data_IF_712192796082
#
_entry.id   IF_712192796082
#
_cell.length_a   1.000
_cell.length_b   1.000
_cell.length_c   1.000
_cell.angle_alpha   90.00
_cell.angle_beta   90.00
_cell.angle_gamma   90.00
#
_symmetry.space_group_name_H-M   'P 1'
#
loop_
_entity.id
_entity.type
_entity.pdbx_description
1 polymer ?
#
# COMPACT_ATOMS: atom_id res chain seq x y z
N UNK A 1 -13.71 7.10 -4.20
CA UNK A 1 -13.63 5.61 -5.39
C UNK A 1 -13.56 4.17 -3.85
N UNK A 2 -14.43 3.19 -4.65
CA UNK A 2 -14.09 1.64 -3.45
C UNK A 2 -12.89 1.14 -3.50
N UNK A 3 -12.16 0.74 -2.82
CA UNK A 3 -10.65 0.15 -2.73
C UNK A 3 -10.92 -1.48 -1.72
N UNK A 4 -10.58 -2.10 -2.63
CA UNK A 4 -10.30 -3.38 -2.13
C UNK A 4 -8.82 -3.49 -1.35
N UNK A 5 -8.35 -4.07 -0.24
CA UNK A 5 -7.60 -4.36 0.29
C UNK A 5 -7.24 -5.66 0.11
N UNK A 6 -6.22 -6.12 -0.54
CA UNK A 6 -6.11 -7.87 -0.49
C UNK A 6 -5.63 -8.44 0.70
N UNK A 7 -5.64 -9.90 1.07
CA UNK A 7 -5.38 -10.90 2.03
C UNK A 7 -4.33 -10.38 2.42
N UNK A 8 -3.05 -10.18 1.07
CA UNK A 8 -1.83 -10.25 1.62
C UNK A 8 -0.99 -8.28 2.60
N UNK A 9 -2.31 -7.65 2.25
CA UNK A 9 -2.20 -6.38 2.70
C UNK A 9 -2.33 -6.68 4.42
N UNK A 10 -1.73 -6.23 5.31
CA UNK A 10 -1.39 -6.20 6.83
C UNK A 10 -3.35 -5.71 7.55
N UNK A 11 -4.01 -6.09 8.37
CA UNK A 11 -5.73 -5.70 8.71
C UNK A 11 -5.22 -3.95 9.03
N UNK A 12 -4.06 -4.13 9.87
CA UNK A 12 -3.92 -2.58 10.14
C UNK A 12 -3.61 -1.65 9.68
N UNK A 13 -3.18 -1.81 7.85
CA UNK A 13 -2.91 -1.07 7.31
C UNK A 13 -4.33 -0.19 6.71
N UNK A 14 -5.75 -1.14 6.79
CA UNK A 14 -6.39 -0.66 6.54
C UNK A 14 -7.15 0.35 7.42
N UNK A 15 -7.41 0.14 8.44
CA UNK A 15 -7.90 1.19 9.88
C UNK A 15 -6.99 2.65 9.15
N UNK A 16 -5.51 2.26 9.41
CA UNK A 16 -4.57 3.48 8.95
C UNK A 16 -5.06 4.66 7.67
N UNK A 17 -5.23 3.60 6.47
CA UNK A 17 -6.08 4.09 5.39
C UNK A 17 -7.34 4.53 5.73
N UNK A 18 -8.14 3.98 6.22
CA UNK A 18 -9.48 4.93 6.62
C UNK A 18 -9.25 6.04 7.32
N UNK A 19 -8.67 5.85 8.32
CA UNK A 19 -8.55 7.40 8.89
C UNK A 19 -8.06 8.75 7.77
N UNK A 20 -7.30 8.20 6.90
CA UNK A 20 -6.58 9.08 5.91
C UNK A 20 -7.49 9.59 4.76
N UNK A 21 -7.68 8.74 4.11
CA UNK A 21 -8.33 8.89 3.12
C UNK A 21 -10.18 8.59 2.80
N UNK A 22 -10.52 9.70 4.53
CA UNK A 22 -11.80 9.56 4.21
C UNK A 22 -12.92 9.66 2.97
N UNK A 23 -12.65 10.31 1.86
CA UNK A 23 -13.23 10.10 0.57
C UNK A 23 -13.65 8.85 -0.06
N UNK A 24 -12.81 7.94 0.47
CA UNK A 24 -12.44 6.63 -0.09
C UNK A 24 -13.11 5.67 0.71
N UNK A 25 -14.14 4.65 -0.31
CA UNK A 25 -14.43 3.68 0.94
C UNK A 25 -13.42 2.43 0.43
N UNK A 26 -13.17 2.08 2.31
CA UNK A 26 -11.82 0.83 1.87
C UNK A 26 -12.39 -0.16 2.58
N UNK A 27 -12.13 -0.88 2.05
CA UNK A 27 -12.23 -2.39 2.89
C UNK A 27 -11.21 -3.32 2.48
N UNK A 28 -11.06 -4.19 3.51
CA UNK A 28 -10.34 -5.56 3.80
C UNK A 28 -11.12 -6.41 3.26
N UNK A 29 -10.59 -7.60 2.84
CA UNK A 29 -10.91 -8.68 2.34
C UNK A 29 -12.00 -9.34 3.25
N UNK A 30 -10.76 -9.40 4.43
CA UNK A 30 -11.18 -9.64 5.66
C UNK A 30 -12.29 -9.68 6.35
N UNK A 31 -13.31 -8.25 5.82
CA UNK A 31 -14.21 -7.24 6.32
C UNK A 31 -15.49 -7.90 5.62
N UNK A 32 -14.98 -8.51 4.73
CA UNK A 32 -16.09 -9.24 3.70
C UNK A 32 -16.07 -11.09 3.93
N UNK A 33 -17.46 -11.19 4.26
CA UNK A 33 -17.69 -12.77 5.06
C UNK A 33 -17.92 -13.66 3.45
N UNK A 34 -16.58 -14.85 4.14
CA UNK A 34 -16.53 -15.62 2.90
C UNK A 34 -15.58 -14.93 1.61
N UNK A 35 -14.55 -13.76 1.71
CA UNK A 35 -13.17 -13.43 1.11
C UNK A 35 -12.42 -13.46 1.45
N UNK A 36 -11.47 -14.34 2.63
CA UNK A 36 -10.65 -14.79 3.17
C UNK A 36 -10.27 -16.39 2.61
N UNK A 37 -9.01 -15.91 1.97
CA UNK A 37 -8.66 -17.24 1.04
C UNK A 37 -8.95 -17.14 -0.20
N UNK A 38 -10.02 -16.45 -0.92
CA UNK A 38 -10.52 -16.14 -2.33
C UNK A 38 -8.79 -16.00 -3.38
N UNK A 39 -8.76 -16.91 -4.09
CA UNK A 39 -7.53 -16.75 -5.17
C UNK A 39 -7.94 -15.70 -5.65
N UNK A 40 -6.43 -15.01 -6.38
CA UNK A 40 -6.36 -13.69 -7.44
C UNK A 40 -7.04 -13.51 -8.29
N UNK A 41 -6.95 -15.14 -9.29
CA UNK A 41 -7.80 -15.32 -10.52
C UNK A 41 -9.93 -14.59 -10.30
N UNK A 42 -9.98 -15.49 -9.14
CA UNK A 42 -11.49 -14.99 -8.59
C UNK A 42 -11.48 -13.92 -7.93
N UNK A 43 -10.66 -13.66 -7.09
CA UNK A 43 -10.75 -12.08 -6.08
C UNK A 43 -11.39 -10.90 -7.09
N UNK A 44 -10.24 -11.08 -8.54
CA UNK A 44 -10.61 -9.46 -9.10
C UNK A 44 -12.00 -9.50 -10.03
N UNK A 45 -12.22 -11.07 -10.01
CA UNK A 45 -13.96 -10.76 -11.04
C UNK A 45 -15.19 -10.68 -9.94
N UNK A 46 -14.62 -10.76 -8.28
CA UNK A 46 -15.94 -10.87 -7.05
C UNK A 46 -16.12 -9.36 -7.08
N UNK A 47 -14.49 -8.85 -6.93
CA UNK A 47 -14.61 -7.10 -6.80
C UNK A 47 -14.82 -6.40 -7.47
N UNK A 48 -14.59 -6.88 -8.74
CA UNK A 48 -15.36 -6.01 -10.07
C UNK A 48 -17.23 -6.37 -10.44
N UNK A 49 -17.56 -7.70 -9.60
CA UNK A 49 -19.05 -7.65 -9.62
C UNK A 49 -19.44 -7.11 -8.38
N UNK A 50 -18.58 -6.60 -7.27
CA UNK A 50 -19.02 -6.01 -6.32
C UNK A 50 -18.80 -4.37 -6.44
N UNK A 51 -18.40 -3.85 -7.32
CA UNK A 51 -18.31 -2.26 -7.94
C UNK A 51 -16.92 -1.88 -7.03
N UNK A 52 -15.79 -2.52 -6.53
CA UNK A 52 -14.57 -1.80 -6.71
C UNK A 52 -14.45 -1.49 -7.49
N UNK A 53 -13.31 0.00 -7.54
CA UNK A 53 -12.98 -0.08 -8.26
C UNK A 53 -11.04 -0.24 -8.68
N UNK A 54 -10.66 -0.49 -7.39
CA UNK A 54 -9.12 -0.68 -7.46
C UNK A 54 -8.79 -1.37 -6.38
N UNK A 55 -7.92 -2.51 -6.70
CA UNK A 55 -7.36 -3.26 -5.25
C UNK A 55 -5.68 -2.97 -5.12
N UNK A 56 -5.37 -2.77 -4.12
CA UNK A 56 -4.39 -2.33 -2.90
C UNK A 56 -3.49 -4.05 -2.80
N UNK A 57 -2.69 -4.26 -3.33
CA UNK A 57 -2.20 -5.74 -2.86
C UNK A 57 -0.08 -5.10 -2.78
N UNK A 58 0.21 -6.26 -1.92
CA UNK A 58 1.56 -6.44 -1.80
C UNK A 58 2.19 -7.48 -2.50
N UNK A 59 1.47 -8.23 -3.50
CA UNK A 59 1.93 -9.21 -4.23
C UNK A 59 2.77 -8.33 -5.54
N UNK A 60 3.49 -8.53 -5.49
CA UNK A 60 4.75 -8.11 -6.37
C UNK A 60 4.69 -9.04 -7.92
N UNK A 61 4.50 -10.34 -7.49
CA UNK A 61 4.15 -11.33 -8.69
C UNK A 61 3.38 -11.67 -9.40
N UNK A 62 2.53 -10.79 -8.85
CA UNK A 62 1.20 -10.98 -9.75
C UNK A 62 1.14 -10.94 -11.07
N UNK A 63 2.26 -9.93 -11.62
CA UNK A 63 2.67 -9.65 -13.20
C UNK A 63 3.25 -10.39 -13.68
N UNK A 64 3.95 -11.49 -13.59
CA UNK A 64 4.50 -12.10 -13.79
C UNK A 64 3.65 -14.01 -13.79
N UNK A 65 2.64 -13.74 -13.27
CA UNK A 65 1.36 -15.07 -13.72
C UNK A 65 0.72 -14.87 -14.53
N UNK A 66 0.59 -15.77 -15.67
CA UNK A 66 -0.22 -15.19 -16.86
C UNK A 66 -1.29 -14.99 -16.72
N UNK A 67 -2.29 -16.07 -16.08
CA UNK A 67 -3.33 -16.42 -15.24
C UNK A 67 -3.69 -15.07 -14.74
N UNK A 68 -3.17 -14.56 -13.96
CA UNK A 68 -3.39 -13.83 -12.57
C UNK A 68 -3.60 -12.27 -13.56
N UNK A 69 -2.83 -11.74 -14.35
CA UNK A 69 -2.32 -10.60 -15.63
C UNK A 69 -4.01 -10.63 -16.59
N UNK A 70 -4.26 -11.82 -16.94
CA UNK A 70 -5.67 -11.94 -17.81
C UNK A 70 -6.38 -11.32 -16.95
N UNK A 71 -7.16 -12.44 -15.61
CA UNK A 71 -8.10 -11.64 -14.88
C UNK A 71 -7.94 -10.27 -14.35
N UNK A 72 -6.81 -9.89 -14.08
CA UNK A 72 -6.62 -8.54 -13.73
C UNK A 72 -7.20 -7.34 -15.05
N UNK A 73 -6.88 -7.85 -16.00
CA UNK A 73 -7.00 -6.84 -17.61
C UNK A 73 -8.26 -6.97 -17.65
N UNK A 74 -9.21 -8.60 -18.00
CA UNK A 74 -10.58 -8.94 -18.02
C UNK A 74 -11.35 -8.23 -16.60
N UNK A 75 -10.87 -7.97 -15.54
CA UNK A 75 -11.35 -7.10 -14.29
C UNK A 75 -11.80 -5.33 -14.66
N UNK A 76 -10.94 -4.83 -15.04
CA UNK A 76 -10.82 -3.26 -15.23
C UNK A 76 -10.25 -2.93 -14.00
N UNK A 77 -10.39 -3.57 -13.40
CA UNK A 77 -9.82 -3.33 -11.96
C UNK A 77 -8.25 -1.79 -11.76
N UNK A 78 -8.74 -1.19 -11.39
CA UNK A 78 -7.06 -0.22 -11.23
C UNK A 78 -5.91 -1.35 -10.04
N UNK A 79 -5.28 -1.22 -10.65
CA UNK A 79 -4.48 -2.44 -9.90
C UNK A 79 -2.98 -1.14 -8.98
N UNK A 80 -2.93 -1.24 -7.33
CA UNK A 80 -2.26 -0.54 -6.67
C UNK A 80 -1.00 -1.50 -6.43
N UNK A 81 -0.03 -1.60 -6.11
CA UNK A 81 1.20 -2.31 -5.64
C UNK A 81 2.28 -1.71 -5.08
N UNK A 82 2.32 -2.09 -3.99
CA UNK A 82 3.85 -1.18 -3.03
C UNK A 82 4.52 -2.98 -2.57
N UNK A 83 5.68 -2.38 -2.46
CA UNK A 83 6.82 -3.47 -2.06
C UNK A 83 7.50 -3.39 -0.79
N UNK A 84 7.08 -4.50 0.30
CA UNK A 84 7.47 -4.36 1.40
C UNK A 84 8.94 -5.09 1.14
N UNK A 85 9.96 -4.29 1.91
CA UNK A 85 11.24 -4.83 1.87
C UNK A 85 11.50 -5.92 2.81
N UNK A 86 11.48 -7.31 1.76
CA UNK A 86 12.06 -8.33 2.95
C UNK A 86 13.48 -8.31 3.33
N UNK A 87 14.33 -7.35 3.03
CA UNK A 87 16.05 -7.10 3.68
C UNK A 87 15.28 -6.42 5.30
N UNK A 88 14.40 -5.97 5.28
CA UNK A 88 14.07 -5.44 6.58
C UNK A 88 12.91 -6.11 7.35
N UNK A 89 13.26 -6.96 8.28
CA UNK A 89 11.93 -7.84 8.42
C UNK A 89 11.42 -6.96 9.63
N UNK A 90 10.23 -7.44 10.46
CA UNK A 90 9.89 -6.94 11.61
C UNK A 90 9.21 -5.37 11.70
N UNK A 91 9.57 -4.07 13.08
CA UNK A 91 9.08 -3.97 12.94
C UNK A 91 9.36 -2.00 11.49
N UNK A 92 10.90 -2.42 11.31
CA UNK A 92 11.62 -1.67 10.44
C UNK A 92 10.67 -1.84 9.24
N UNK A 93 10.43 -2.85 8.49
CA UNK A 93 9.85 -3.24 7.31
C UNK A 93 8.24 -2.68 7.50
N UNK A 94 7.75 -3.19 8.05
CA UNK A 94 6.27 -2.94 8.74
C UNK A 94 6.00 -1.58 8.52
N UNK A 95 7.08 -0.45 9.03
CA UNK A 95 7.06 0.75 9.41
C UNK A 95 6.98 1.16 8.07
N UNK A 96 7.93 0.72 7.08
CA UNK A 96 8.64 1.37 5.57
C UNK A 96 6.58 1.24 4.98
N UNK A 97 6.45 -0.24 4.91
CA UNK A 97 5.14 -0.32 4.06
C UNK A 97 4.44 0.22 4.66
N UNK A 98 3.89 0.96 5.49
CA UNK A 98 2.88 1.49 6.06
C UNK A 98 2.81 2.92 5.87
N UNK A 99 4.04 3.81 5.86
CA UNK A 99 4.77 5.21 5.53
C UNK A 99 4.58 5.08 3.85
N UNK A 100 5.10 4.05 3.04
CA UNK A 100 5.25 3.66 1.32
C UNK A 100 3.56 3.98 1.20
N UNK A 101 2.56 3.77 2.09
CA UNK A 101 1.49 3.28 1.62
C UNK A 101 0.73 4.91 1.90
N UNK A 102 0.85 5.09 2.76
CA UNK A 102 0.51 6.68 3.00
C UNK A 102 1.19 7.73 2.31
N UNK A 103 2.08 7.92 2.09
CA UNK A 103 2.66 8.61 1.00
C UNK A 103 2.16 8.73 -0.11
N UNK A 104 2.18 6.91 -0.68
CA UNK A 104 2.41 7.13 -2.27
C UNK A 104 0.32 6.84 -2.39
N UNK A 105 -0.02 6.44 -1.40
CA UNK A 105 -2.25 5.83 -2.38
C UNK A 105 -2.68 7.31 -2.40
N UNK A 106 -2.35 8.31 -1.63
CA UNK A 106 -3.30 9.65 -1.66
C UNK A 106 -2.96 9.86 -3.46
N UNK A 107 -1.83 9.99 -3.81
CA UNK A 107 -1.27 10.51 -5.17
C UNK A 107 -1.94 9.54 -5.94
N UNK A 108 -1.69 8.34 -6.01
CA UNK A 108 -2.09 7.11 -6.66
C UNK A 108 -3.65 7.17 -7.25
N UNK A 109 -4.53 7.26 -5.83
CA UNK A 109 -6.01 7.70 -5.92
C UNK A 109 -6.63 8.99 -6.91
N UNK A 110 -5.87 9.78 -6.64
CA UNK A 110 -5.90 11.32 -7.25
C UNK A 110 -5.79 11.04 -8.92
N UNK A 111 -4.74 9.88 -9.13
CA UNK A 111 -4.07 9.59 -10.76
C UNK A 111 -5.65 9.24 -11.24
N UNK A 112 -6.19 7.77 -10.08
CA UNK A 112 -7.06 6.91 -11.10
C UNK A 112 -8.32 7.66 -11.29
N UNK A 113 -8.60 8.71 -10.50
CA UNK A 113 -10.15 9.68 -9.95
C UNK A 113 -10.14 10.35 -11.68
N UNK A 114 -8.47 10.50 -12.33
CA UNK A 114 -8.83 11.35 -13.47
C UNK A 114 -8.39 10.32 -14.08
N UNK A 115 -8.23 9.26 -14.74
CA UNK A 115 -7.97 8.12 -15.74
C UNK A 115 -8.93 7.76 -16.35
N UNK A 116 -8.72 7.66 -18.04
CA UNK A 116 -9.65 6.88 -18.85
C UNK A 116 -9.65 5.65 -19.11
N UNK A 117 -8.97 4.67 -18.41
CA UNK A 117 -8.93 3.61 -18.53
C UNK A 117 -8.47 3.13 -17.25
N UNK A 118 -8.10 1.75 -16.85
CA UNK A 118 -7.18 1.00 -16.42
C UNK A 118 -5.92 1.40 -15.91
N UNK A 119 -5.56 0.94 -14.64
CA UNK A 119 -3.85 1.58 -14.37
C UNK A 119 -3.41 0.77 -13.36
N UNK A 120 -2.08 0.68 -13.69
CA UNK A 120 -1.21 -0.60 -13.01
C UNK A 120 -0.07 -0.12 -12.27
N UNK A 121 -0.36 0.67 -10.74
CA UNK A 121 0.65 1.64 -10.19
C UNK A 121 1.52 1.17 -9.30
N UNK A 122 2.57 1.28 -9.24
CA UNK A 122 3.56 0.44 -8.38
C UNK A 122 4.03 2.04 -6.93
N UNK A 123 3.78 1.82 -5.77
CA UNK A 123 3.70 3.06 -4.99
C UNK A 123 5.56 2.63 -4.93
N UNK A 124 6.26 3.82 -4.98
CA UNK A 124 7.96 3.75 -4.68
C UNK A 124 7.57 3.77 -3.21
N UNK A 125 8.60 2.71 -2.42
CA UNK A 125 9.36 2.33 -1.16
C UNK A 125 9.75 3.34 -0.43
N UNK A 126 9.32 3.55 0.54
CA UNK A 126 10.33 4.63 1.17
C UNK A 126 11.45 4.11 1.96
N UNK A 127 12.53 4.58 1.78
CA UNK A 127 13.67 4.09 1.96
C UNK A 127 13.62 3.89 3.56
N UNK A 128 14.33 2.80 4.46
CA UNK A 128 14.09 2.18 6.14
C UNK A 128 15.03 2.73 6.30
N UNK A 129 16.29 2.19 5.45
CA UNK A 129 18.19 3.19 5.97
C UNK A 129 18.48 3.67 6.89
N UNK A 130 18.93 3.40 7.87
CA UNK A 130 18.91 4.40 9.02
C UNK A 130 19.15 5.93 9.15
N UNK A 131 20.40 5.93 8.30
CA UNK A 131 20.73 7.35 7.82
C UNK A 131 20.01 8.14 7.16
N UNK A 132 18.82 7.48 6.33
CA UNK A 132 17.96 8.68 6.01
C UNK A 132 16.19 8.74 6.86
N UNK A 133 16.88 7.50 7.90
CA UNK A 133 15.11 7.80 9.30
C UNK A 133 15.75 8.38 10.63
N UNK A 134 16.97 8.63 10.51
CA UNK A 134 17.50 8.83 12.35
C UNK A 134 18.52 10.04 11.96
N UNK A 135 18.81 11.21 12.19
CA UNK A 135 20.08 11.69 11.96
C UNK A 135 19.99 11.81 14.07
N UNK A 136 21.38 11.61 14.34
CA UNK A 136 22.10 12.01 15.54
C UNK A 136 22.77 12.60 15.72
N UNK A 137 22.77 13.61 16.84
CA UNK A 137 23.62 15.00 17.10
C UNK A 137 24.10 14.45 18.56
N UNK A 138 25.37 14.02 18.70
CA UNK A 138 26.01 14.23 19.95
C UNK A 138 26.03 15.52 20.37
N UNK A 139 25.18 16.12 21.64
CA UNK A 139 25.42 17.64 21.81
C UNK A 139 27.31 17.87 22.68
N UNK A 140 27.72 16.58 23.01
CA UNK A 140 29.54 16.33 23.48
C UNK A 140 30.52 17.02 22.34
N UNK A 141 30.00 17.14 20.95
CA UNK A 141 31.51 16.87 20.12
C UNK A 141 30.37 17.84 19.00
N UNK A 142 29.60 17.94 18.90
CA UNK A 142 28.52 18.82 17.79
C UNK A 142 27.56 19.26 18.46
N UNK A 143 27.60 20.45 19.35
CA UNK A 143 26.64 21.46 20.04
C UNK A 143 25.88 21.68 19.14
N UNK A 144 24.56 22.21 19.17
CA UNK A 144 23.31 22.80 18.94
C UNK A 144 23.81 24.24 19.15
N UNK A 145 23.40 25.27 18.28
CA UNK A 145 24.09 26.52 18.03
C UNK A 145 23.71 27.07 19.39
N UNK A 146 22.66 27.11 20.49
CA UNK A 146 22.09 27.26 21.30
C UNK A 146 21.85 25.88 22.34
N UNK A 147 23.15 25.66 22.31
CA UNK A 147 23.09 24.31 23.45
C UNK A 147 23.56 24.88 24.78
N UNK A 148 22.98 24.70 25.92
CA UNK A 148 22.91 25.51 27.40
C UNK A 148 24.57 24.93 27.72
N UNK A 149 25.77 25.50 28.20
CA UNK A 149 26.21 25.79 28.78
C UNK A 149 26.31 25.04 30.40
N UNK A 150 26.62 23.84 31.09
CA UNK A 150 27.00 23.49 31.90
C UNK A 150 28.20 23.86 32.51
#
# INVERSE_FOLDING_TARGET
MKLLLDENVPRPMADIVRILLRTHQVIHVHDLPGWAGTKDIELYEKARVEGFEAVLTNDTKQMSRGLEVAAIAASGLHRIEYRQNNKHGGLIGLGAAIATVCAGLPHALAELLVADGQRLISLVSVDPTRATRVRTVDPRVDKPKFWPSG
#
